data_IF_310851973001
#
_entry.id   IF_310851973001
#
_cell.length_a   1.000
_cell.length_b   1.000
_cell.length_c   1.000
_cell.angle_alpha   90.00
_cell.angle_beta   90.00
_cell.angle_gamma   90.00
#
_symmetry.space_group_name_H-M   'P 1'
#
loop_
_entity.id
_entity.type
_entity.pdbx_description
1 polymer ?
#
# COMPACT_ATOMS: atom_id res chain seq x y z
N UNK A 1 7.40 -6.92 -0.10
CA UNK A 1 7.37 -6.41 1.24
C UNK A 1 6.71 -8.12 1.86
N UNK A 2 7.98 -8.52 2.47
CA UNK A 2 7.29 -9.71 2.89
C UNK A 2 6.41 -9.43 4.18
N UNK A 3 5.29 -10.43 4.20
CA UNK A 3 4.52 -10.35 5.22
C UNK A 3 4.87 -10.36 6.78
N UNK A 4 6.31 -11.37 6.87
CA UNK A 4 6.76 -11.33 8.11
C UNK A 4 7.80 -10.33 8.30
N UNK A 5 7.91 -9.47 7.45
CA UNK A 5 8.51 -8.06 7.67
C UNK A 5 7.68 -7.31 8.57
N UNK A 6 8.64 -6.97 10.16
CA UNK A 6 8.23 -6.19 11.11
C UNK A 6 7.49 -4.67 10.54
N UNK A 7 6.58 -3.61 10.98
CA UNK A 7 6.11 -2.59 10.45
C UNK A 7 7.12 -1.14 10.81
N UNK A 8 8.18 -1.05 10.35
CA UNK A 8 9.17 -0.34 10.91
C UNK A 8 8.83 1.02 9.85
N UNK A 9 8.81 2.07 10.55
CA UNK A 9 8.96 3.79 10.48
C UNK A 9 7.72 4.19 9.75
N UNK A 10 6.29 4.62 9.95
CA UNK A 10 5.72 4.99 9.32
C UNK A 10 6.09 6.44 9.22
N UNK A 11 5.65 7.05 7.86
CA UNK A 11 5.73 8.51 8.00
C UNK A 11 5.12 9.31 9.37
N UNK A 12 5.71 10.32 9.25
CA UNK A 12 5.18 11.43 10.80
C UNK A 12 3.71 11.16 11.07
N UNK A 13 3.04 11.59 9.73
CA UNK A 13 1.38 11.98 9.90
C UNK A 13 0.43 9.76 9.98
N UNK A 14 1.28 9.28 9.79
CA UNK A 14 0.94 7.71 10.29
C UNK A 14 1.52 7.53 11.67
N UNK A 15 1.74 7.86 12.78
CA UNK A 15 2.33 7.47 14.11
C UNK A 15 1.78 7.18 14.81
N UNK A 16 0.21 8.00 15.18
CA UNK A 16 -0.98 7.24 15.61
C UNK A 16 -1.27 5.92 15.44
N UNK A 17 -1.48 5.78 14.02
CA UNK A 17 -2.25 4.09 13.35
C UNK A 17 -0.82 3.45 13.64
N UNK A 18 0.42 3.83 14.05
CA UNK A 18 1.83 2.58 14.43
C UNK A 18 1.60 2.41 15.84
N UNK A 19 1.36 3.13 16.43
CA UNK A 19 1.32 3.29 18.07
C UNK A 19 0.49 1.83 18.43
N UNK A 20 -1.38 2.36 17.92
CA UNK A 20 -2.11 1.72 18.10
C UNK A 20 -2.04 0.50 17.90
N UNK A 21 -1.73 0.08 16.14
CA UNK A 21 -1.35 -1.31 15.90
C UNK A 21 -0.44 -2.02 16.65
N UNK A 22 0.95 -1.47 16.83
CA UNK A 22 1.83 -1.69 17.94
C UNK A 22 1.11 -2.21 19.32
N UNK A 23 0.46 -1.40 20.13
CA UNK A 23 -0.11 -1.71 21.02
C UNK A 23 -1.14 -3.03 21.04
N UNK A 24 -1.64 -3.01 20.07
CA UNK A 24 -2.66 -3.91 20.32
C UNK A 24 -2.11 -5.27 19.39
N UNK A 25 -0.38 -5.33 19.15
CA UNK A 25 0.16 -6.89 18.91
C UNK A 25 0.25 -6.53 17.89
N UNK A 26 -0.32 -6.03 16.42
CA UNK A 26 -0.20 -6.06 15.21
C UNK A 26 1.22 -5.16 15.06
N UNK A 27 2.21 -6.01 14.77
CA UNK A 27 3.19 -5.48 14.26
C UNK A 27 4.08 -6.01 13.21
N UNK A 28 3.50 -6.59 12.54
CA UNK A 28 3.89 -6.86 10.80
C UNK A 28 2.97 -6.80 9.78
N UNK A 29 3.45 -6.71 8.62
CA UNK A 29 2.27 -5.94 7.37
C UNK A 29 1.76 -7.13 6.93
N UNK A 30 2.34 -8.28 7.51
CA UNK A 30 0.71 -9.66 7.00
C UNK A 30 -0.19 -8.76 8.42
N UNK A 31 0.12 -8.76 8.90
CA UNK A 31 -1.01 -8.26 10.37
C UNK A 31 -1.53 -7.81 10.10
N UNK A 32 -1.41 -6.21 9.42
CA UNK A 32 -1.98 -5.17 8.73
C UNK A 32 -2.61 -5.28 7.39
N UNK A 33 -2.24 -6.26 6.57
CA UNK A 33 -3.09 -6.76 5.67
C UNK A 33 -4.01 -7.50 6.05
N UNK A 34 -4.02 -8.39 7.18
CA UNK A 34 -5.21 -9.42 7.54
C UNK A 34 -6.22 -8.25 8.42
N UNK A 35 -6.24 -6.99 8.65
CA UNK A 35 -7.16 -6.56 9.46
C UNK A 35 -8.50 -6.52 8.64
N UNK A 36 -9.36 -6.95 9.37
CA UNK A 36 -10.80 -6.50 8.95
C UNK A 36 -11.72 -5.38 9.80
N UNK A 37 -12.78 -5.35 9.02
CA UNK A 37 -12.95 -3.57 8.96
C UNK A 37 -13.57 -3.30 10.62
N UNK A 38 -13.80 -4.80 11.19
CA UNK A 38 -14.57 -4.30 12.70
C UNK A 38 -12.85 -4.49 13.26
N UNK A 39 -11.99 -4.44 13.14
CA UNK A 39 -10.87 -4.50 13.81
C UNK A 39 -10.14 -2.90 13.70
N UNK A 40 -10.34 -2.44 12.87
CA UNK A 40 -10.39 -0.98 11.70
C UNK A 40 -10.98 -0.26 12.38
N UNK A 41 -12.27 -0.11 12.51
CA UNK A 41 -13.34 0.27 13.90
C UNK A 41 -12.87 0.20 14.89
N UNK A 42 -12.67 -1.00 15.73
CA UNK A 42 -12.12 -0.79 16.93
C UNK A 42 -10.85 -0.17 17.28
N UNK A 43 -9.67 -0.51 16.22
CA UNK A 43 -8.69 0.69 16.41
C UNK A 43 -8.60 1.95 16.53
N UNK A 44 -9.63 2.32 15.44
CA UNK A 44 -9.81 4.05 14.86
C UNK A 44 -10.60 4.77 16.50
N UNK A 45 -11.77 3.34 17.13
CA UNK A 45 -12.50 4.56 18.32
C UNK A 45 -11.47 4.11 19.41
N UNK A 46 -10.52 3.42 19.85
CA UNK A 46 -9.46 3.37 20.77
C UNK A 46 -8.29 4.24 21.09
N UNK A 47 -8.15 5.24 20.40
CA UNK A 47 -7.39 6.08 20.31
C UNK A 47 -7.27 7.60 19.55
N UNK A 48 -5.91 7.71 18.90
CA UNK A 48 -6.15 9.37 17.72
C UNK A 48 -5.62 8.55 16.30
N UNK A 49 -5.93 7.30 16.27
CA UNK A 49 -5.87 6.55 15.02
C UNK A 49 -7.34 6.48 14.21
N UNK A 50 -6.48 7.20 13.05
CA UNK A 50 -8.08 7.28 11.47
C UNK A 50 -8.15 6.01 10.83
N UNK A 51 -9.55 5.41 11.40
CA UNK A 51 -9.85 4.49 10.20
C UNK A 51 -9.95 5.03 8.83
N UNK A 52 -9.31 5.94 8.66
CA UNK A 52 -9.40 6.05 7.13
C UNK A 52 -7.81 5.95 7.01
N UNK A 53 -7.01 6.13 7.59
CA UNK A 53 -5.60 5.92 7.79
C UNK A 53 -5.16 4.70 7.95
N UNK A 54 -5.92 3.78 8.42
CA UNK A 54 -5.79 2.27 8.78
C UNK A 54 -6.27 1.67 7.54
N UNK A 55 -7.27 2.03 6.85
CA UNK A 55 -7.85 1.09 5.91
C UNK A 55 -6.74 1.78 4.78
N UNK A 56 -6.01 2.83 4.48
CA UNK A 56 -5.08 2.94 3.80
C UNK A 56 -3.68 1.93 3.65
N UNK A 57 -3.00 1.75 5.22
CA UNK A 57 -2.21 1.25 5.53
C UNK A 57 -2.45 -0.56 5.66
N UNK A 58 -4.06 -0.58 5.12
CA UNK A 58 -4.39 -2.05 4.90
C UNK A 58 -4.44 -2.22 3.66
N UNK A 59 -4.41 -1.27 2.50
CA UNK A 59 -4.51 -1.26 0.91
C UNK A 59 -2.83 -1.21 0.83
N UNK A 60 -2.21 -0.30 1.14
CA UNK A 60 -0.57 -0.72 1.18
C UNK A 60 0.09 -2.15 1.31
N UNK A 61 0.07 -2.37 2.41
CA UNK A 61 0.14 -3.81 2.82
C UNK A 61 -0.29 -4.87 2.02
N UNK A 62 -1.50 -4.83 1.37
CA UNK A 62 -2.00 -5.61 0.69
C UNK A 62 -1.70 -5.71 -0.85
N UNK A 63 -1.26 -4.54 -1.72
CA UNK A 63 -0.34 -4.04 -2.39
C UNK A 63 0.65 -4.92 -2.25
N UNK A 64 1.53 -4.70 -1.27
CA UNK A 64 2.97 -5.11 -0.76
C UNK A 64 3.25 -5.93 -0.65
N UNK A 65 2.37 -6.95 0.16
CA UNK A 65 2.48 -8.28 0.37
C UNK A 65 2.19 -9.20 -0.90
N UNK A 66 0.95 -8.49 -1.57
CA UNK A 66 0.80 -9.41 -2.89
C UNK A 66 1.58 -9.55 -3.75
N UNK A 67 1.75 -8.41 -4.01
CA UNK A 67 2.58 -8.07 -5.60
C UNK A 67 4.47 -7.72 -5.20
N UNK A 68 4.43 -7.99 -3.93
CA UNK A 68 6.38 -7.93 -3.64
C UNK A 68 6.75 -6.41 -3.88
N UNK A 69 6.16 -5.87 -3.27
CA UNK A 69 6.31 -4.34 -2.97
C UNK A 69 6.82 -3.86 -2.31
N UNK A 70 8.15 -2.34 -2.72
CA UNK A 70 8.65 -1.60 -1.37
C UNK A 70 7.45 -1.28 -0.53
N UNK A 71 7.35 -0.87 0.55
CA UNK A 71 6.26 0.08 0.89
C UNK A 71 6.29 1.41 0.49
N UNK A 72 7.25 1.91 -0.65
CA UNK A 72 7.23 3.65 -1.01
C UNK A 72 6.50 2.77 -2.00
N UNK A 73 7.04 1.77 -3.36
CA UNK A 73 5.73 1.67 -4.58
C UNK A 73 4.44 1.65 -4.03
N UNK A 74 4.35 0.74 -3.08
CA UNK A 74 2.76 0.45 -2.29
C UNK A 74 2.24 1.35 -2.18
N UNK A 75 2.69 2.51 -1.64
CA UNK A 75 2.18 3.68 -1.22
C UNK A 75 2.36 4.56 -2.35
N UNK A 76 3.29 4.46 -2.95
CA UNK A 76 3.18 5.62 -4.80
C UNK A 76 1.76 4.91 -5.48
N UNK A 77 1.54 3.59 -5.46
CA UNK A 77 0.26 3.12 -6.35
C UNK A 77 -1.17 3.74 -5.51
N UNK A 78 -1.08 3.21 -4.30
CA UNK A 78 -2.11 3.85 -3.24
C UNK A 78 -2.34 5.34 -3.71
N UNK A 79 -1.66 5.90 -3.47
CA UNK A 79 -1.96 7.82 -3.54
C UNK A 79 -2.00 8.16 -5.39
N UNK A 80 -1.70 7.09 -6.05
CA UNK A 80 -1.89 7.21 -7.92
C UNK A 80 -3.50 6.85 -8.44
N UNK A 81 -4.10 6.19 -7.02
CA UNK A 81 -5.52 5.74 -7.35
C UNK A 81 -5.28 4.22 -7.72
N UNK A 82 -4.42 3.25 -7.68
CA UNK A 82 -4.19 1.94 -7.67
C UNK A 82 -4.56 1.73 -6.35
N UNK A 83 -5.14 1.61 -5.67
CA UNK A 83 -4.99 1.02 -4.08
C UNK A 83 -5.86 -0.15 -3.96
N UNK A 84 -5.57 -0.91 -5.18
CA UNK A 84 -6.03 -2.76 -4.76
C UNK A 84 -5.66 -3.60 -6.07
N UNK A 85 -4.75 -4.80 -5.74
CA UNK A 85 -4.61 -5.73 -6.53
C UNK A 85 -5.68 -5.77 -7.90
N UNK A 86 -6.66 -5.97 -7.62
CA UNK A 86 -7.92 -5.47 -8.87
C UNK A 86 -7.75 -4.45 -10.13
N UNK A 87 -7.07 -3.24 -9.32
CA UNK A 87 -7.24 -1.45 -9.91
C UNK A 87 -5.63 -2.00 -10.75
N UNK A 88 -5.05 -2.44 -10.10
CA UNK A 88 -3.44 -2.98 -10.45
C UNK A 88 -3.61 -3.87 -12.03
N UNK A 89 -4.41 -4.94 -11.55
CA UNK A 89 -4.41 -6.03 -12.51
C UNK A 89 -4.96 -5.57 -13.87
N UNK A 90 -6.33 -5.03 -14.22
CA UNK A 90 -7.18 -4.22 -14.83
C UNK A 90 -6.05 -2.62 -15.61
N UNK A 91 -5.42 -2.44 -15.14
CA UNK A 91 -4.47 -0.94 -15.72
C UNK A 91 -3.44 -1.61 -17.13
N UNK A 92 -3.08 -0.51 -17.97
CA UNK A 92 -2.19 -1.02 -18.61
C UNK A 92 -0.96 -0.21 -18.11
N UNK A 93 0.07 -1.13 -18.78
CA UNK A 93 1.62 -0.45 -18.30
C UNK A 93 1.60 1.61 -18.63
N UNK A 94 1.27 1.73 -19.80
CA UNK A 94 1.55 2.80 -20.07
C UNK A 94 0.50 3.61 -19.17
N UNK A 95 -0.84 3.62 -18.52
CA UNK A 95 -1.55 4.01 -18.07
C UNK A 95 -1.01 4.22 -16.39
N UNK A 96 -0.41 3.25 -16.07
CA UNK A 96 0.25 2.94 -14.62
C UNK A 96 1.69 3.80 -14.43
N UNK A 97 2.31 4.22 -15.38
CA UNK A 97 3.76 4.87 -15.19
C UNK A 97 2.98 6.34 -15.71
N UNK A 98 1.71 6.41 -16.15
CA UNK A 98 0.83 8.02 -16.36
C UNK A 98 0.61 8.25 -14.98
N UNK A 99 -0.02 7.99 -14.49
CA UNK A 99 -0.19 8.04 -13.29
C UNK A 99 0.62 8.08 -12.57
N UNK A 100 1.14 7.35 -11.64
CA UNK A 100 2.28 7.39 -10.71
C UNK A 100 3.58 8.27 -10.89
N UNK A 101 3.90 8.29 -12.27
CA UNK A 101 4.56 10.00 -12.80
C UNK A 101 3.78 11.46 -12.45
N UNK A 102 2.16 11.47 -12.72
CA UNK A 102 1.70 12.54 -12.55
C UNK A 102 1.57 12.57 -11.55
N UNK A 103 1.69 11.68 -10.07
CA UNK A 103 1.82 12.22 -8.68
C UNK A 103 3.40 12.60 -8.30
N UNK A 104 4.21 12.31 -9.01
CA UNK A 104 5.81 11.88 -8.60
C UNK A 104 5.75 13.43 -8.86
N UNK A 105 5.39 14.16 -9.76
CA UNK A 105 5.86 15.68 -10.33
C UNK A 105 4.87 16.65 -9.96
N UNK A 106 3.62 15.82 -8.59
CA UNK A 106 2.91 16.89 -8.15
C UNK A 106 3.89 16.60 -6.66
N UNK A 107 4.51 15.88 -6.27
CA UNK A 107 5.24 15.76 -5.06
C UNK A 107 6.83 16.94 -5.03
N UNK A 108 6.86 17.69 -6.22
CA UNK A 108 7.77 18.27 -6.72
C UNK A 108 9.02 17.39 -6.81
N UNK A 109 8.68 15.96 -6.46
CA UNK A 109 11.02 15.31 -5.85
C UNK A 109 12.05 16.08 -6.77
N UNK A 110 11.25 16.21 -8.50
CA UNK A 110 12.75 16.68 -9.26
C UNK A 110 13.65 15.36 -9.83
N UNK A 111 12.78 14.18 -9.09
CA UNK A 111 13.72 12.74 -9.70
C UNK A 111 13.21 12.54 -10.50
N UNK A 112 13.97 11.56 -11.47
CA UNK A 112 13.48 10.60 -13.00
C UNK A 112 12.24 10.07 -12.19
N UNK A 113 11.06 9.52 -12.65
CA UNK A 113 10.37 8.48 -12.64
C UNK A 113 10.26 7.26 -11.98
N UNK A 114 10.32 6.79 -10.94
CA UNK A 114 10.65 5.74 -10.07
C UNK A 114 9.99 4.24 -10.92
N UNK A 115 8.72 4.54 -11.52
CA UNK A 115 8.00 3.51 -12.56
C UNK A 115 8.32 3.65 -14.37
N UNK A 116 8.89 2.49 -14.72
CA UNK A 116 9.23 2.56 -15.96
C UNK A 116 8.00 1.76 -16.20
N UNK A 117 7.68 1.26 -18.12
CA UNK A 117 6.96 0.43 -18.45
C UNK A 117 7.32 -1.03 -18.35
N UNK A 118 8.57 -1.38 -18.31
CA UNK A 118 8.78 -2.70 -17.48
C UNK A 118 8.85 -3.64 -16.24
N UNK A 119 9.04 -1.74 -15.40
CA UNK A 119 7.92 -2.19 -13.71
C UNK A 119 6.71 -2.78 -13.51
N UNK A 120 6.03 -1.61 -14.30
CA UNK A 120 4.64 -1.56 -14.56
C UNK A 120 3.82 -2.76 -15.38
N UNK A 121 4.48 -3.22 -16.33
CA UNK A 121 4.26 -4.86 -16.67
C UNK A 121 4.35 -5.42 -15.50
N UNK A 122 5.47 -6.14 -14.83
CA UNK A 122 5.81 -6.75 -14.41
C UNK A 122 4.64 -6.52 -12.73
N UNK A 123 4.28 -5.40 -12.18
CA UNK A 123 3.43 -5.35 -11.11
C UNK A 123 1.85 -6.03 -11.44
N UNK A 124 1.43 -5.51 -13.47
CA UNK A 124 0.14 -6.06 -13.21
C UNK A 124 0.16 -7.74 -14.01
N UNK A 125 1.47 -8.31 -14.11
CA UNK A 125 1.54 -9.49 -14.29
C UNK A 125 0.85 -10.21 -13.27
N UNK A 126 2.06 -9.92 -11.78
CA UNK A 126 1.90 -10.31 -10.43
C UNK A 126 0.46 -10.40 -10.02
N UNK A 127 -0.29 -8.91 -10.21
CA UNK A 127 -1.57 -8.59 -10.03
C UNK A 127 -2.57 -9.83 -10.85
N UNK A 128 -2.56 -10.06 -11.80
CA UNK A 128 -2.95 -10.85 -12.74
C UNK A 128 -3.29 -12.32 -11.82
N UNK A 129 -1.82 -12.72 -12.00
CA UNK A 129 -1.80 -13.99 -11.08
C UNK A 129 -2.35 -14.80 -9.66
N UNK A 130 -2.43 -13.03 -9.06
CA UNK A 130 -2.93 -13.27 -7.88
C UNK A 130 -4.68 -13.31 -7.66
N UNK A 131 -5.30 -12.97 -8.88
CA UNK A 131 -6.47 -13.17 -9.56
C UNK A 131 -6.82 -14.41 -9.42
N UNK A 132 -6.23 -14.82 -10.28
CA UNK A 132 -6.49 -16.18 -10.50
C UNK A 132 -6.14 -17.28 -9.83
N UNK A 133 -5.55 -17.42 -8.40
CA UNK A 133 -5.19 -18.11 -7.30
C UNK A 133 -6.28 -17.40 -6.17
N UNK A 134 -7.59 -16.55 -6.08
CA UNK A 134 -8.50 -17.00 -5.40
C UNK A 134 -9.43 -17.08 -5.68
#
# INVERSE_FOLDING_TARGET
MNPADPLRELPQGLRDEQAQLLASGLNTWGDVQNLTDHQISRLAASGRASARNLRRLKGMADLGCCLDLAPADAALLMHAGLATVAAVAGSSPPELVTRTGRLERQLRSGRPPVVDLALARTWILRAKERQNTN
#
